data_IF_679416329408
#
_entry.id   IF_679416329408
#
_cell.length_a   1.000
_cell.length_b   1.000
_cell.length_c   1.000
_cell.angle_alpha   90.00
_cell.angle_beta   90.00
_cell.angle_gamma   90.00
#
_symmetry.space_group_name_H-M   'P 1'
#
loop_
_entity.id
_entity.type
_entity.pdbx_description
1 polymer ?
#
# COMPACT_ATOMS: atom_id res chain seq x y z
N UNK A 1 6.27 2.45 30.45
CA UNK A 1 5.24 1.72 29.31
C UNK A 1 5.56 2.32 27.98
N UNK A 2 6.55 2.38 27.75
CA UNK A 2 7.08 2.85 26.12
C UNK A 2 6.27 1.80 24.92
N UNK A 3 4.66 2.38 24.53
CA UNK A 3 4.62 1.74 23.58
C UNK A 3 5.16 2.28 22.22
N UNK A 4 5.93 0.98 22.05
CA UNK A 4 6.71 1.40 20.58
C UNK A 4 5.56 0.86 19.39
N UNK A 5 5.03 1.69 18.47
CA UNK A 5 4.11 1.04 17.44
C UNK A 5 5.20 0.08 16.70
N UNK A 6 4.31 -1.17 16.10
CA UNK A 6 4.43 -2.44 15.90
C UNK A 6 5.38 -1.70 14.51
N UNK A 7 6.76 -2.03 14.05
CA UNK A 7 7.28 -2.19 13.19
C UNK A 7 6.84 -3.31 12.29
N UNK A 8 5.89 -3.53 11.81
CA UNK A 8 5.21 -4.69 11.28
C UNK A 8 6.55 -4.59 10.04
N UNK A 9 7.04 -5.97 10.35
CA UNK A 9 7.93 -6.41 8.50
C UNK A 9 7.37 -6.43 7.97
N UNK A 10 8.11 -5.97 6.38
CA UNK A 10 8.01 -5.85 5.23
C UNK A 10 7.13 -7.82 4.46
N UNK A 11 5.97 -7.37 4.52
CA UNK A 11 5.41 -8.54 3.80
C UNK A 11 4.28 -8.61 3.76
N UNK A 12 3.06 -7.91 4.71
CA UNK A 12 1.69 -8.26 4.75
C UNK A 12 1.15 -6.07 3.92
N UNK A 13 1.04 -6.66 2.45
CA UNK A 13 0.63 -5.76 1.31
C UNK A 13 -0.47 -5.35 1.15
N UNK A 14 -1.09 -6.59 1.60
CA UNK A 14 -2.68 -6.93 1.62
C UNK A 14 -3.16 -6.09 2.35
N UNK A 15 -3.53 -5.63 3.73
CA UNK A 15 -3.84 -5.18 4.61
C UNK A 15 -4.01 -3.53 4.58
N UNK A 16 -2.69 -2.76 3.63
CA UNK A 16 -2.62 -1.88 2.97
C UNK A 16 -3.25 -1.54 2.05
N UNK A 17 -3.44 -2.39 0.75
CA UNK A 17 -4.34 -2.59 -0.14
C UNK A 17 -5.45 -2.14 0.35
N UNK A 18 -6.24 -3.05 0.50
CA UNK A 18 -7.56 -3.70 1.09
C UNK A 18 -8.24 -2.26 1.90
N UNK A 19 -7.03 -1.40 3.06
CA UNK A 19 -7.38 -0.27 3.98
C UNK A 19 -7.66 1.14 2.74
N UNK A 20 -6.56 0.70 2.02
CA UNK A 20 -6.86 2.52 0.50
C UNK A 20 -7.90 1.98 -0.18
N UNK A 21 -8.38 0.75 -0.22
CA UNK A 21 -9.17 0.40 -0.97
C UNK A 21 -10.96 0.52 -0.57
N UNK A 22 -11.05 0.05 0.92
CA UNK A 22 -12.01 0.36 1.51
C UNK A 22 -12.46 1.77 2.07
N UNK A 23 -11.30 2.80 2.09
CA UNK A 23 -11.18 4.06 2.68
C UNK A 23 -11.24 5.22 2.15
N UNK A 24 -11.34 4.72 0.50
CA UNK A 24 -10.97 5.24 -0.50
C UNK A 24 -9.17 6.46 -0.61
N UNK A 25 -9.08 6.10 0.15
CA UNK A 25 -7.97 7.17 0.52
C UNK A 25 -6.52 6.35 1.14
N UNK A 26 -5.34 6.56 0.24
CA UNK A 26 -4.02 6.66 0.08
C UNK A 26 -3.36 7.50 0.87
N UNK A 27 -2.65 7.25 2.25
CA UNK A 27 -1.69 7.64 2.54
C UNK A 27 -0.93 7.95 1.57
N UNK A 28 0.33 9.35 1.55
CA UNK A 28 1.77 9.56 0.95
C UNK A 28 2.26 8.21 1.52
N UNK A 29 2.34 7.89 2.93
CA UNK A 29 3.45 7.28 3.38
C UNK A 29 3.15 5.48 2.84
N UNK A 30 1.98 4.91 2.18
CA UNK A 30 0.96 3.75 2.23
C UNK A 30 1.56 3.73 0.44
N UNK A 31 1.53 5.01 -0.46
CA UNK A 31 1.95 5.15 -1.82
C UNK A 31 3.39 4.72 -1.58
N UNK A 32 4.18 5.48 -1.16
CA UNK A 32 5.63 5.44 -0.98
C UNK A 32 5.92 3.72 -0.46
N UNK A 33 5.61 3.31 0.41
CA UNK A 33 5.77 2.12 0.90
C UNK A 33 5.12 0.84 -0.37
N UNK A 34 4.12 1.09 -0.88
CA UNK A 34 3.94 0.04 -1.99
C UNK A 34 4.85 0.52 -3.12
N UNK A 35 5.08 1.60 -3.37
CA UNK A 35 5.83 1.82 -4.58
C UNK A 35 7.42 1.52 -4.52
N UNK A 36 7.76 1.62 -3.26
CA UNK A 36 9.03 0.83 -2.96
C UNK A 36 9.13 -0.66 -3.08
N UNK A 37 7.99 -0.88 -2.40
CA UNK A 37 7.76 -2.84 -2.63
C UNK A 37 7.88 -2.95 -4.16
N UNK A 38 6.67 -2.62 -4.60
CA UNK A 38 7.19 -2.67 -6.27
C UNK A 38 8.52 -2.77 -6.86
N UNK A 39 9.42 -1.91 -6.62
CA UNK A 39 10.30 -1.46 -6.89
C UNK A 39 11.94 -2.60 -6.68
N UNK A 40 11.64 -2.71 -5.31
CA UNK A 40 12.73 -3.42 -4.67
C UNK A 40 12.52 -4.68 -3.53
N UNK A 41 11.17 -5.39 -3.86
CA UNK A 41 11.15 -6.60 -3.43
C UNK A 41 11.01 -7.71 -4.61
N UNK A 42 12.01 -8.53 -4.61
CA UNK A 42 11.95 -9.26 -5.82
C UNK A 42 11.66 -10.76 -5.55
N UNK A 43 10.28 -10.70 -4.06
CA UNK A 43 10.13 -11.67 -3.46
C UNK A 43 8.36 -11.36 -4.31
N UNK A 44 7.91 -10.23 -4.59
CA UNK A 44 6.65 -9.62 -4.57
C UNK A 44 6.00 -10.41 -5.55
N UNK A 45 4.94 -11.62 -5.10
CA UNK A 45 3.62 -11.93 -6.11
C UNK A 45 3.28 -11.37 -7.10
N UNK A 46 2.50 -12.18 -8.41
CA UNK A 46 2.27 -11.33 -8.99
C UNK A 46 1.18 -11.18 -9.22
N UNK A 47 0.22 -12.22 -8.03
CA UNK A 47 -1.31 -11.50 -7.19
C UNK A 47 -1.29 -9.99 -6.40
N UNK A 48 -0.02 -9.60 -5.46
CA UNK A 48 0.14 -8.75 -4.96
C UNK A 48 0.66 -7.55 -5.40
N UNK A 49 1.68 -7.66 -6.82
CA UNK A 49 1.56 -6.54 -7.88
C UNK A 49 0.14 -6.20 -8.74
N UNK A 50 -0.61 -7.02 -9.12
CA UNK A 50 -1.59 -6.63 -9.65
C UNK A 50 -2.67 -6.15 -8.40
N UNK A 51 -2.69 -6.51 -7.36
CA UNK A 51 -3.20 -5.49 -6.03
C UNK A 51 -2.92 -4.52 -6.01
N UNK A 52 -1.46 -4.12 -5.98
CA UNK A 52 -0.53 -2.77 -5.83
C UNK A 52 -0.80 -2.04 -6.89
N UNK A 53 -1.14 -2.75 -8.31
CA UNK A 53 -1.12 -1.88 -9.72
C UNK A 53 -2.98 -1.29 -9.23
N UNK A 54 -3.69 -2.00 -9.01
CA UNK A 54 -5.56 -1.50 -8.33
C UNK A 54 -5.55 -0.23 -7.71
N UNK A 55 -4.72 -0.53 -6.83
CA UNK A 55 -4.58 0.74 -5.60
C UNK A 55 -4.18 1.85 -6.66
N UNK A 56 -2.64 1.89 -7.58
CA UNK A 56 -1.98 2.95 -8.49
C UNK A 56 -3.19 3.37 -9.05
N UNK A 57 -4.35 2.65 -9.87
CA UNK A 57 -5.22 2.97 -10.98
C UNK A 57 -6.04 3.53 -11.07
N UNK A 58 -7.11 3.06 -9.78
CA UNK A 58 -7.81 3.94 -8.50
C UNK A 58 -7.34 5.05 -8.18
N UNK A 59 -6.00 5.13 -8.12
CA UNK A 59 -5.69 6.65 -8.14
C UNK A 59 -5.61 7.60 -9.10
N UNK A 60 -5.04 6.96 -10.12
CA UNK A 60 -5.04 8.12 -11.30
C UNK A 60 -5.90 8.03 -11.77
N UNK A 61 -7.48 7.46 -11.49
CA UNK A 61 -8.48 7.23 -12.26
C UNK A 61 -9.40 7.89 -11.41
N UNK A 62 -8.55 8.72 -10.00
CA UNK A 62 -9.51 9.33 -9.04
C UNK A 62 -10.03 8.90 -8.06
N UNK A 63 -10.95 7.63 -7.96
CA UNK A 63 -11.52 6.97 -7.41
C UNK A 63 -11.01 6.59 -5.72
N UNK A 64 -9.86 6.62 -5.85
CA UNK A 64 -8.60 6.95 -4.44
C UNK A 64 -8.34 8.46 -4.25
N UNK A 65 -8.40 8.82 -3.21
CA UNK A 65 -7.61 10.44 -3.06
C UNK A 65 -6.35 10.04 -2.33
N UNK A 66 -5.22 10.85 -2.61
CA UNK A 66 -4.21 10.94 -1.67
C UNK A 66 -4.58 11.69 -0.81
N UNK A 67 -3.85 11.12 0.56
CA UNK A 67 -4.36 12.18 1.81
C UNK A 67 -3.51 11.97 2.67
N UNK A 68 -3.13 12.72 3.96
CA UNK A 68 -1.58 12.36 4.73
C UNK A 68 -2.65 12.21 6.17
#
# INVERSE_FOLDING_TARGET
MVSSPPQKPASDIQPLVTAALEQGILSRRDHLTLSTAMLSNPALTARDRQHINQVFDGLRNGRLRLAD
#
